data_IF_732690738346
#
_entry.id   IF_732690738346
#
_cell.length_a   1.000
_cell.length_b   1.000
_cell.length_c   1.000
_cell.angle_alpha   90.00
_cell.angle_beta   90.00
_cell.angle_gamma   90.00
#
_symmetry.space_group_name_H-M   'P 1'
#
loop_
_entity.id
_entity.type
_entity.pdbx_description
1 polymer ?
#
# COMPACT_ATOMS: atom_id res chain seq x y z
N UNK A 1 37.52 15.06 49.68
CA UNK A 1 36.10 15.03 50.67
C UNK A 1 35.09 14.26 49.76
N UNK A 2 34.06 13.95 50.04
CA UNK A 2 32.84 13.05 50.44
C UNK A 2 32.17 13.84 49.48
N UNK A 3 31.22 13.58 48.76
CA UNK A 3 29.68 12.60 49.47
C UNK A 3 29.19 11.54 48.00
N UNK A 4 29.07 10.60 48.26
CA UNK A 4 28.28 9.44 47.57
C UNK A 4 26.82 9.32 47.53
N UNK A 5 25.99 9.61 46.52
CA UNK A 5 24.77 9.18 47.10
C UNK A 5 24.30 8.18 45.98
N UNK A 6 23.74 6.85 46.30
CA UNK A 6 22.96 5.89 45.32
C UNK A 6 21.71 5.93 45.09
N UNK A 7 21.14 4.95 43.94
CA UNK A 7 19.87 5.22 43.46
C UNK A 7 19.12 4.39 44.44
N UNK A 8 17.98 4.40 44.33
CA UNK A 8 16.91 4.25 45.16
C UNK A 8 16.25 2.87 44.19
N UNK A 9 16.26 1.93 44.60
CA UNK A 9 15.39 0.96 44.20
C UNK A 9 13.97 0.75 44.61
N UNK A 10 13.01 0.55 43.58
CA UNK A 10 11.90 0.87 43.35
C UNK A 10 11.29 -0.78 43.28
N UNK A 11 11.20 -1.19 44.42
CA UNK A 11 10.53 -3.26 44.43
C UNK A 11 9.19 -3.06 43.59
N UNK A 12 8.24 -3.33 43.03
CA UNK A 12 7.25 -3.73 43.16
C UNK A 12 6.31 -5.04 42.68
N UNK A 13 6.15 -5.28 43.61
CA UNK A 13 5.18 -6.59 43.96
C UNK A 13 4.24 -7.31 42.93
N UNK A 14 4.54 -7.96 42.28
CA UNK A 14 3.68 -9.03 41.74
C UNK A 14 3.02 -9.48 42.26
N UNK A 15 1.49 -9.79 42.59
CA UNK A 15 0.77 -11.00 42.68
C UNK A 15 0.26 -11.62 41.72
N UNK A 16 0.70 -12.59 41.84
CA UNK A 16 0.21 -13.72 41.15
C UNK A 16 -1.10 -14.42 41.36
N UNK A 17 -2.33 -14.28 40.84
CA UNK A 17 -3.48 -15.25 40.74
C UNK A 17 -3.79 -16.38 40.35
N UNK A 18 -3.59 -17.60 40.87
CA UNK A 18 -3.71 -18.68 40.26
C UNK A 18 -4.96 -19.10 40.50
N UNK A 19 -6.07 -19.47 39.64
CA UNK A 19 -6.71 -20.27 39.51
C UNK A 19 -6.32 -21.63 39.45
N UNK A 20 -6.85 -22.11 40.25
CA UNK A 20 -6.51 -24.26 40.01
C UNK A 20 -7.68 -24.48 39.39
N UNK A 21 -8.34 -25.22 38.12
CA UNK A 21 -9.28 -25.74 37.32
C UNK A 21 -8.90 -27.45 38.29
N UNK A 22 -10.47 -27.83 38.84
CA UNK A 22 -10.50 -29.14 39.33
C UNK A 22 -11.41 -29.80 38.74
N UNK A 23 -10.82 -30.53 37.89
CA UNK A 23 -11.90 -31.52 36.90
C UNK A 23 -13.02 -32.57 38.14
N UNK A 24 -13.88 -32.71 37.43
CA UNK A 24 -15.05 -33.61 38.54
C UNK A 24 -15.85 -34.20 37.54
N UNK A 25 -15.18 -35.79 36.94
CA UNK A 25 -16.13 -36.54 36.23
C UNK A 25 -17.48 -36.87 37.77
N UNK A 26 -18.64 -36.86 37.07
CA UNK A 26 -19.75 -37.21 37.48
C UNK A 26 -21.05 -38.04 36.05
N UNK A 27 -20.94 -39.26 36.65
CA UNK A 27 -21.56 -40.14 35.74
C UNK A 27 -23.65 -39.56 35.45
N UNK A 28 -23.93 -40.16 35.09
CA UNK A 28 -25.06 -40.25 34.19
C UNK A 28 -26.17 -40.29 35.38
N UNK A 29 -27.67 -39.36 34.67
CA UNK A 29 -29.14 -39.85 35.70
C UNK A 29 -29.60 -39.23 34.74
N UNK A 30 -31.36 -39.78 34.49
CA UNK A 30 -32.16 -39.57 33.39
C UNK A 30 -32.95 -38.30 33.33
N UNK A 31 -33.36 -38.24 31.67
CA UNK A 31 -34.40 -37.00 31.27
C UNK A 31 -35.19 -36.47 32.06
N UNK A 32 -34.68 -34.77 32.32
CA UNK A 32 -35.72 -34.32 33.33
C UNK A 32 -36.30 -33.30 32.37
N UNK A 33 -37.67 -33.21 31.91
CA UNK A 33 -38.38 -31.92 30.99
C UNK A 33 -38.24 -30.50 31.27
N UNK A 34 -37.45 -29.98 30.69
CA UNK A 34 -37.44 -28.90 30.98
C UNK A 34 -38.67 -27.70 30.47
N UNK A 35 -39.55 -27.08 31.29
CA UNK A 35 -40.43 -26.03 30.45
C UNK A 35 -39.90 -25.24 29.60
N UNK A 36 -40.33 -25.30 28.01
CA UNK A 36 -40.59 -24.86 27.34
C UNK A 36 -40.60 -23.37 27.67
N UNK A 37 -39.40 -22.61 27.30
CA UNK A 37 -39.83 -21.25 27.78
C UNK A 37 -40.55 -20.47 26.84
N UNK A 38 -41.97 -20.18 26.56
CA UNK A 38 -42.27 -18.67 25.78
C UNK A 38 -41.85 -17.80 25.39
N UNK A 39 -41.21 -18.10 24.11
CA UNK A 39 -40.71 -16.96 23.72
C UNK A 39 -41.96 -15.85 23.56
N UNK A 40 -41.40 -14.63 24.37
CA UNK A 40 -42.36 -13.57 24.77
C UNK A 40 -42.11 -13.02 23.30
N UNK A 41 -43.04 -13.14 22.27
CA UNK A 41 -42.46 -12.02 20.95
C UNK A 41 -42.39 -10.50 21.18
N UNK A 42 -40.94 -10.15 21.41
CA UNK A 42 -40.53 -8.98 21.38
C UNK A 42 -41.63 -7.97 20.29
N UNK A 43 -42.63 -7.28 21.11
CA UNK A 43 -42.66 -5.93 19.83
C UNK A 43 -42.38 -5.42 19.14
N UNK A 44 -42.51 -5.39 18.02
CA UNK A 44 -41.78 -4.55 16.43
C UNK A 44 -41.59 -2.96 17.14
N UNK A 45 -40.09 -3.28 17.01
CA UNK A 45 -39.14 -1.95 17.65
C UNK A 45 -39.92 -0.71 17.02
N UNK A 46 -40.15 -0.04 17.34
CA UNK A 46 -41.25 1.34 16.82
C UNK A 46 -40.18 2.05 15.71
N UNK A 47 -40.52 1.85 14.83
CA UNK A 47 -39.48 2.73 13.83
C UNK A 47 -39.37 3.86 14.18
N UNK A 48 -38.07 4.72 13.64
CA UNK A 48 -37.66 5.77 14.00
C UNK A 48 -38.86 7.07 13.62
N UNK A 49 -39.02 7.88 14.74
CA UNK A 49 -40.00 9.08 13.51
C UNK A 49 -39.17 9.93 12.29
N UNK A 50 -37.96 9.64 12.71
CA UNK A 50 -37.04 10.47 12.09
C UNK A 50 -35.61 10.18 11.32
N UNK A 51 -35.20 10.68 9.93
CA UNK A 51 -34.16 9.48 9.97
C UNK A 51 -34.21 8.50 8.83
N UNK A 52 -33.30 7.82 8.97
CA UNK A 52 -33.35 6.80 8.10
C UNK A 52 -34.48 5.81 8.45
N UNK A 53 -35.52 5.19 7.76
CA UNK A 53 -36.64 4.97 8.28
C UNK A 53 -36.92 3.79 7.12
N UNK A 54 -37.84 2.68 7.54
CA UNK A 54 -38.25 1.96 6.46
C UNK A 54 -39.44 1.91 5.69
N UNK A 55 -40.07 2.41 4.97
CA UNK A 55 -41.86 2.28 4.57
C UNK A 55 -41.49 1.41 3.14
N UNK A 56 -42.99 0.02 3.37
CA UNK A 56 -43.10 -1.03 2.22
C UNK A 56 -41.84 -1.25 2.28
N UNK A 57 -41.09 -1.60 2.73
CA UNK A 57 -39.46 -2.48 2.95
C UNK A 57 -38.10 -1.47 2.08
N UNK A 58 -38.53 -0.65 1.62
CA UNK A 58 -37.81 0.69 1.17
C UNK A 58 -37.09 1.18 2.17
N UNK A 59 -35.86 1.81 2.64
CA UNK A 59 -34.98 2.76 2.87
C UNK A 59 -35.32 4.40 2.32
N UNK A 60 -36.04 4.72 3.44
CA UNK A 60 -36.32 6.08 2.93
C UNK A 60 -35.52 7.53 4.11
N UNK A 61 -35.23 8.89 3.40
CA UNK A 61 -35.10 9.63 4.63
C UNK A 61 -36.09 10.64 4.96
N UNK A 62 -36.52 10.57 6.30
CA UNK A 62 -37.35 11.61 7.22
C UNK A 62 -36.77 12.91 7.70
N UNK A 63 -36.74 13.96 7.32
CA UNK A 63 -36.28 15.08 8.09
C UNK A 63 -36.93 15.51 9.13
N UNK A 64 -35.28 15.29 10.30
CA UNK A 64 -35.82 15.28 11.48
C UNK A 64 -36.84 16.40 12.20
N UNK A 65 -36.00 17.68 11.64
CA UNK A 65 -36.93 18.90 11.48
C UNK A 65 -38.36 19.13 10.97
N UNK A 66 -38.40 18.98 9.80
CA UNK A 66 -39.79 19.06 9.09
C UNK A 66 -40.60 17.76 8.95
N UNK A 67 -39.93 16.90 9.55
CA UNK A 67 -41.02 15.24 10.10
C UNK A 67 -41.43 15.08 8.59
N UNK A 68 -40.96 16.05 7.35
CA UNK A 68 -41.68 15.15 5.93
C UNK A 68 -40.07 14.41 5.41
N UNK A 69 -41.07 13.38 4.30
CA UNK A 69 -39.92 12.50 3.28
C UNK A 69 -39.18 13.51 2.34
N UNK A 70 -38.00 13.16 2.30
CA UNK A 70 -37.24 14.13 1.60
C UNK A 70 -37.26 13.33 -0.39
N UNK A 71 -37.74 13.54 -1.20
CA UNK A 71 -37.95 13.44 -2.23
C UNK A 71 -37.18 13.72 -3.04
N UNK A 72 -36.85 14.57 -3.06
CA UNK A 72 -35.35 15.42 -4.06
C UNK A 72 -34.20 14.57 -3.97
N UNK A 73 -34.07 14.29 -4.87
CA UNK A 73 -32.00 13.55 -5.00
C UNK A 73 -30.95 14.55 -4.09
N UNK A 74 -30.12 13.73 -3.75
CA UNK A 74 -29.19 14.14 -2.85
C UNK A 74 -28.49 13.28 -1.66
N UNK A 75 -27.49 13.75 -0.82
CA UNK A 75 -26.85 13.25 -0.27
C UNK A 75 -27.45 13.77 1.36
N UNK A 76 -27.40 12.78 2.30
CA UNK A 76 -27.92 13.22 3.80
C UNK A 76 -27.20 12.73 4.44
N UNK A 77 -27.10 13.44 5.59
CA UNK A 77 -26.16 12.42 6.95
C UNK A 77 -27.10 11.50 7.93
N UNK A 78 -27.15 10.88 8.65
CA UNK A 78 -28.26 10.69 9.96
C UNK A 78 -27.03 9.40 10.79
N UNK A 79 -27.03 10.15 12.11
CA UNK A 79 -26.11 9.53 12.97
C UNK A 79 -24.68 9.49 12.40
N UNK A 80 -23.82 10.18 12.20
CA UNK A 80 -22.56 10.25 11.63
C UNK A 80 -22.19 9.60 10.09
N UNK A 81 -23.30 8.85 9.60
CA UNK A 81 -22.99 8.22 8.23
C UNK A 81 -23.68 8.87 7.19
N UNK A 82 -23.28 8.63 6.02
CA UNK A 82 -24.14 9.08 5.03
C UNK A 82 -24.77 7.98 4.22
N UNK A 83 -25.64 8.92 3.31
CA UNK A 83 -26.81 8.11 2.58
C UNK A 83 -26.62 8.79 1.35
N UNK A 84 -27.21 8.40 0.62
CA UNK A 84 -28.04 9.41 -0.76
C UNK A 84 -29.44 8.37 -1.24
N UNK A 85 -30.27 9.62 -1.09
CA UNK A 85 -31.90 9.80 -1.42
C UNK A 85 -32.01 9.78 -3.20
N UNK A 86 -32.53 8.85 -3.52
CA UNK A 86 -32.74 8.76 -5.14
C UNK A 86 -34.43 10.01 -5.47
N UNK A 87 -34.13 10.79 -6.15
CA UNK A 87 -35.66 11.12 -6.63
C UNK A 87 -36.91 9.72 -6.53
N UNK A 88 -37.39 10.49 -6.10
CA UNK A 88 -38.67 10.01 -5.34
C UNK A 88 -39.03 9.21 -4.07
N UNK A 89 -37.39 9.63 -3.23
CA UNK A 89 -37.10 9.40 -2.22
C UNK A 89 -36.39 8.08 -1.54
N UNK A 90 -36.46 6.81 -1.85
CA UNK A 90 -35.94 5.80 -1.90
C UNK A 90 -34.11 6.19 -1.61
N UNK A 91 -33.83 5.33 -0.58
CA UNK A 91 -31.91 5.63 -0.13
C UNK A 91 -31.28 4.52 -1.16
N UNK A 92 -30.42 4.88 -2.22
CA UNK A 92 -29.74 4.21 -2.57
C UNK A 92 -28.67 2.81 -2.00
N UNK A 93 -29.30 1.40 -2.38
CA UNK A 93 -28.46 0.26 -0.97
C UNK A 93 -28.18 -0.52 -2.22
N UNK A 94 -27.03 -1.36 -1.50
CA UNK A 94 -26.79 -2.56 -2.25
C UNK A 94 -25.49 -2.03 -3.58
N UNK A 95 -25.12 -1.20 -3.92
CA UNK A 95 -24.35 -1.29 -4.92
C UNK A 95 -23.50 -0.33 -5.44
N UNK A 96 -23.33 0.03 -6.37
CA UNK A 96 -21.62 1.35 -7.00
C UNK A 96 -23.05 2.08 -7.85
N UNK A 97 -22.51 3.31 -7.62
CA UNK A 97 -23.64 4.06 -8.30
C UNK A 97 -22.76 5.30 -8.42
N UNK A 98 -23.53 6.42 -9.70
CA UNK A 98 -22.67 7.57 -10.07
C UNK A 98 -23.36 8.68 -9.25
N UNK A 99 -22.53 9.88 -8.95
CA UNK A 99 -23.40 11.05 -8.54
C UNK A 99 -22.53 12.10 -9.54
N UNK A 100 -22.90 12.52 -10.95
CA UNK A 100 -22.10 13.43 -11.83
C UNK A 100 -20.95 12.67 -12.46
N UNK A 101 -19.42 13.38 -12.06
CA UNK A 101 -18.43 12.41 -12.53
C UNK A 101 -17.97 11.22 -11.26
N UNK A 102 -18.45 11.07 -9.72
CA UNK A 102 -17.98 10.69 -8.62
C UNK A 102 -18.33 9.32 -8.64
N UNK A 103 -17.99 8.38 -8.41
CA UNK A 103 -18.20 6.49 -8.19
C UNK A 103 -18.98 7.07 -6.62
N UNK A 104 -19.61 6.31 -6.01
CA UNK A 104 -20.16 6.06 -4.50
C UNK A 104 -20.22 4.26 -4.46
N UNK A 105 -20.29 3.92 -3.33
CA UNK A 105 -20.91 2.59 -3.39
C UNK A 105 -21.81 2.66 -1.71
N UNK A 106 -23.03 2.36 -1.94
CA UNK A 106 -23.91 2.03 -1.18
C UNK A 106 -23.99 0.40 -0.33
N UNK A 107 -23.73 0.26 0.60
CA UNK A 107 -24.00 -1.36 1.72
C UNK A 107 -25.59 -1.51 1.37
N UNK A 108 -26.31 -2.85 1.95
CA UNK A 108 -27.39 -3.02 1.79
C UNK A 108 -28.38 -2.14 2.75
N UNK A 109 -27.97 -1.57 3.98
CA UNK A 109 -28.82 -1.19 4.66
C UNK A 109 -28.85 0.61 4.37
N UNK A 110 -28.01 1.07 3.24
CA UNK A 110 -27.93 2.53 2.70
C UNK A 110 -26.88 3.20 2.82
N UNK A 111 -26.30 3.11 3.90
CA UNK A 111 -24.54 3.36 3.79
C UNK A 111 -24.06 3.61 2.71
N UNK A 112 -23.66 4.96 2.74
CA UNK A 112 -22.01 5.55 1.79
C UNK A 112 -21.18 4.62 2.29
N UNK A 113 -20.61 3.87 1.85
CA UNK A 113 -19.04 3.11 2.13
C UNK A 113 -17.95 4.50 1.95
N UNK A 114 -17.49 4.72 3.66
CA UNK A 114 -16.10 5.75 4.03
C UNK A 114 -15.07 5.56 4.66
N UNK A 115 -13.89 5.72 4.04
CA UNK A 115 -12.82 5.10 5.10
C UNK A 115 -12.49 4.23 4.10
N UNK A 116 -11.73 2.74 4.97
CA UNK A 116 -11.51 1.38 4.67
C UNK A 116 -12.92 0.48 5.18
N UNK A 117 -13.09 -0.11 4.19
CA UNK A 117 -14.48 -1.27 4.40
C UNK A 117 -14.04 -2.16 3.30
N UNK A 118 -14.42 -2.95 3.50
CA UNK A 118 -14.64 -4.83 2.75
C UNK A 118 -16.05 -4.83 1.80
N UNK A 119 -15.54 -4.68 0.59
CA UNK A 119 -16.69 -5.57 -1.05
C UNK A 119 -16.11 -6.73 -1.16
N UNK A 120 -16.90 -7.42 -1.63
CA UNK A 120 -16.46 -8.76 -2.50
C UNK A 120 -15.55 -9.12 -2.42
N UNK A 121 -15.11 -9.51 -1.14
CA UNK A 121 -13.92 -10.18 -0.26
C UNK A 121 -12.73 -9.09 -0.61
N UNK A 122 -12.83 -7.52 -1.21
CA UNK A 122 -11.46 -7.11 -1.77
C UNK A 122 -11.83 -5.93 -0.55
N UNK A 123 -10.60 -5.02 0.13
CA UNK A 123 -10.70 -3.75 0.56
C UNK A 123 -10.75 -2.51 -0.16
N UNK A 124 -11.05 -1.88 -0.17
CA UNK A 124 -11.35 -0.58 -0.38
C UNK A 124 -11.37 0.86 0.15
N UNK A 125 -10.93 1.97 -0.13
CA UNK A 125 -11.07 3.03 0.37
C UNK A 125 -11.80 4.37 -0.20
N UNK A 126 -13.33 4.63 0.72
CA UNK A 126 -12.91 6.16 -0.24
C UNK A 126 -13.53 7.25 1.08
N UNK A 127 -13.28 8.62 0.37
CA UNK A 127 -12.53 9.60 1.09
C UNK A 127 -13.72 9.68 2.39
N UNK A 128 -13.70 9.52 3.12
CA UNK A 128 -14.04 9.83 4.95
C UNK A 128 -15.48 11.19 4.95
N UNK A 129 -14.49 12.02 4.26
CA UNK A 129 -15.83 13.60 4.26
C UNK A 129 -17.02 13.58 3.33
N UNK A 130 -16.93 12.33 2.49
CA UNK A 130 -17.60 12.46 1.19
C UNK A 130 -18.07 11.37 0.53
N UNK A 131 -17.60 9.95 0.94
CA UNK A 131 -18.15 9.07 -0.19
C UNK A 131 -17.06 8.94 -1.26
N UNK A 132 -16.52 9.84 -1.96
CA UNK A 132 -16.13 9.71 -3.29
C UNK A 132 -14.64 8.79 -3.19
N UNK A 133 -15.32 7.84 -4.41
CA UNK A 133 -14.05 6.73 -4.30
C UNK A 133 -12.77 7.57 -5.09
N UNK A 134 -11.95 7.42 -4.22
CA UNK A 134 -10.58 7.56 -4.66
C UNK A 134 -10.00 6.74 -5.75
N UNK A 135 -10.38 7.54 -7.13
CA UNK A 135 -9.17 7.04 -8.39
C UNK A 135 -8.30 7.55 -8.56
N UNK A 136 -7.18 6.79 -7.90
CA UNK A 136 -5.86 6.64 -8.64
C UNK A 136 -5.85 7.16 -10.03
N UNK A 137 -6.13 7.77 -10.67
CA UNK A 137 -6.54 8.13 -12.01
C UNK A 137 -5.09 7.21 -12.66
N UNK A 138 -4.64 6.32 -12.96
CA UNK A 138 -3.46 5.60 -13.53
C UNK A 138 -2.77 4.41 -12.55
N UNK A 139 -2.12 3.63 -12.79
CA UNK A 139 -1.69 2.28 -11.72
C UNK A 139 -0.64 2.88 -11.46
N UNK A 140 -0.14 4.49 -11.53
CA UNK A 140 0.80 5.39 -11.33
C UNK A 140 0.64 6.34 -9.94
N UNK A 141 -0.49 6.53 -9.85
CA UNK A 141 -0.35 7.33 -8.22
C UNK A 141 -0.83 6.18 -7.17
N UNK A 142 -0.59 4.94 -7.24
CA UNK A 142 -0.16 4.27 -5.70
C UNK A 142 0.61 4.78 -4.84
N UNK A 143 -0.48 5.50 -3.75
CA UNK A 143 0.07 6.37 -2.30
C UNK A 143 -0.85 5.76 -1.16
N UNK A 144 0.70 6.20 -0.29
CA UNK A 144 -0.41 5.82 1.59
C UNK A 144 -1.23 6.87 1.64
N UNK A 145 -2.32 6.44 2.03
CA UNK A 145 -3.22 7.26 3.04
C UNK A 145 -3.07 6.61 4.30
N UNK A 146 -3.60 7.92 4.92
CA UNK A 146 -3.83 7.92 6.50
C UNK A 146 -5.23 7.83 7.25
N UNK A 147 -6.08 6.93 7.08
CA UNK A 147 -6.90 6.83 8.43
C UNK A 147 -7.28 6.02 9.53
N UNK A 148 -7.85 6.41 10.27
CA UNK A 148 -7.73 6.50 12.24
C UNK A 148 -6.67 5.66 12.53
N UNK A 149 -5.64 6.48 12.37
CA UNK A 149 -4.24 6.43 13.29
C UNK A 149 -3.40 5.44 11.90
N UNK A 150 -4.08 4.83 11.02
CA UNK A 150 -3.41 3.99 10.30
C UNK A 150 -2.68 3.91 8.68
N UNK A 151 -1.80 3.52 8.32
CA UNK A 151 -1.28 3.27 7.19
C UNK A 151 -1.79 2.61 6.42
N UNK A 152 -2.60 2.86 4.88
CA UNK A 152 -2.80 2.18 3.88
C UNK A 152 -2.18 2.60 2.81
N UNK A 153 -2.33 1.73 1.91
CA UNK A 153 -1.92 2.00 0.31
C UNK A 153 -3.09 1.50 -0.38
N UNK A 154 -2.94 2.77 -1.56
CA UNK A 154 -3.78 2.37 -2.24
C UNK A 154 -3.98 2.01 -3.65
N UNK A 155 -4.01 1.08 -4.47
CA UNK A 155 -3.53 0.71 -5.89
C UNK A 155 -5.02 1.52 -6.64
N UNK A 156 -4.86 0.72 -7.73
CA UNK A 156 -5.73 1.44 -8.85
C UNK A 156 -7.15 1.26 -8.76
N UNK A 157 -8.51 1.66 -9.11
CA UNK A 157 -9.77 1.35 -8.46
C UNK A 157 -10.42 1.54 -6.65
N UNK A 158 -9.54 2.34 -6.01
CA UNK A 158 -9.31 2.45 -5.00
C UNK A 158 -9.24 1.22 -3.82
N UNK A 159 -8.73 0.21 -4.34
CA UNK A 159 -8.42 -0.76 -3.83
C UNK A 159 -7.01 -0.89 -3.24
N UNK A 160 -7.31 -1.28 -1.85
CA UNK A 160 -6.48 -1.19 -0.59
C UNK A 160 -5.81 -2.79 -0.63
N UNK A 161 -4.37 -2.00 -1.28
CA UNK A 161 -3.12 -3.47 -1.22
C UNK A 161 -3.27 -4.39 0.48
N UNK A 162 -3.25 -5.61 0.78
CA UNK A 162 -3.71 -6.53 1.53
C UNK A 162 -2.21 -7.53 1.40
N UNK A 163 -1.63 -8.11 2.55
CA UNK A 163 -1.05 -9.46 2.36
C UNK A 163 0.31 -9.21 1.26
N UNK A 164 0.64 -7.90 1.26
CA UNK A 164 2.16 -7.47 0.31
C UNK A 164 3.04 -6.90 1.00
N UNK A 165 3.90 -6.75 0.91
CA UNK A 165 4.86 -5.70 0.89
C UNK A 165 4.27 -4.28 0.00
N UNK A 166 4.60 -3.15 0.13
CA UNK A 166 4.77 -1.74 -0.65
C UNK A 166 5.60 -0.58 0.01
N UNK A 167 5.34 0.16 -0.89
CA UNK A 167 6.03 1.48 -0.71
C UNK A 167 5.48 2.70 -0.56
N UNK A 168 5.39 3.29 0.31
CA UNK A 168 5.15 4.96 0.70
C UNK A 168 6.05 5.66 1.52
N UNK A 169 6.20 6.62 0.47
CA UNK A 169 7.35 7.58 0.48
C UNK A 169 8.48 7.59 0.80
N UNK A 170 8.74 6.34 -0.21
CA UNK A 170 10.24 5.30 -0.40
C UNK A 170 10.25 5.04 1.09
N UNK A 171 9.68 4.75 1.78
CA UNK A 171 9.79 3.47 2.88
C UNK A 171 9.10 2.19 2.49
N UNK A 172 9.69 1.55 3.19
CA UNK A 172 9.04 -0.35 2.97
C UNK A 172 8.17 -0.51 3.82
N UNK A 173 7.38 -1.09 4.00
CA UNK A 173 6.03 -1.44 4.42
C UNK A 173 5.67 -2.92 4.25
N UNK A 174 5.02 -3.58 5.32
CA UNK A 174 3.93 -4.73 4.82
C UNK A 174 2.20 -4.51 4.98
N UNK A 175 1.92 -4.73 4.24
CA UNK A 175 0.27 -4.43 4.38
C UNK A 175 -0.55 -5.83 4.95
N UNK A 176 -0.85 -5.79 5.65
CA UNK A 176 -1.64 -7.33 5.90
C UNK A 176 -2.78 -7.36 5.73
N UNK A 177 -3.75 -8.46 6.03
CA UNK A 177 -4.60 -8.92 5.41
C UNK A 177 -5.78 -8.07 6.12
N UNK A 178 -6.07 -6.70 6.63
CA UNK A 178 -7.08 -5.71 6.97
C UNK A 178 -6.25 -4.49 6.18
N UNK A 179 -5.18 -4.57 5.23
CA UNK A 179 -4.58 -3.66 4.72
C UNK A 179 -3.97 -2.60 5.20
N UNK A 180 -3.59 -2.64 6.71
CA UNK A 180 -3.17 -2.01 7.73
C UNK A 180 -1.58 -1.97 7.16
N UNK A 181 -0.56 -0.99 7.28
CA UNK A 181 0.75 -0.68 6.59
C UNK A 181 1.69 -0.71 7.76
N UNK A 182 2.52 -1.89 8.06
CA UNK A 182 3.25 -1.54 9.59
C UNK A 182 4.43 -1.41 8.53
N UNK A 183 5.29 -0.95 9.09
CA UNK A 183 6.64 -0.20 8.68
C UNK A 183 8.05 -1.57 8.46
N UNK A 184 8.60 -1.79 7.45
CA UNK A 184 9.58 -2.71 7.84
C UNK A 184 10.86 -2.09 8.13
N UNK A 185 11.82 -2.89 8.44
CA UNK A 185 12.83 -2.16 8.86
C UNK A 185 13.84 -2.46 7.56
N UNK A 186 14.71 -1.37 8.01
CA UNK A 186 15.50 -0.79 6.28
C UNK A 186 16.70 -1.71 6.86
N UNK A 187 16.97 -3.07 6.75
CA UNK A 187 18.32 -3.80 7.03
C UNK A 187 19.75 -2.95 6.75
N UNK A 188 20.70 -3.26 7.46
CA UNK A 188 22.16 -2.63 7.48
C UNK A 188 22.51 -3.20 5.96
N UNK A 189 23.24 -2.86 5.21
CA UNK A 189 24.02 -4.18 4.11
C UNK A 189 25.24 -3.26 4.42
N UNK A 190 26.28 -4.60 4.07
CA UNK A 190 27.90 -4.37 3.54
C UNK A 190 27.90 -3.83 2.28
N UNK A 191 27.10 -4.24 1.27
CA UNK A 191 27.10 -4.28 -0.23
C UNK A 191 27.36 -2.75 -0.45
N UNK A 192 28.38 -2.03 -0.63
CA UNK A 192 28.85 -0.70 -1.20
C UNK A 192 27.66 -0.33 -2.17
N UNK A 193 27.81 -0.47 -3.21
CA UNK A 193 27.01 -0.37 -4.27
C UNK A 193 24.96 0.16 -3.62
N UNK A 194 24.87 -0.84 -2.77
CA UNK A 194 23.57 -0.59 -2.12
C UNK A 194 23.64 0.21 -1.16
N UNK A 195 25.07 0.70 -0.81
CA UNK A 195 25.10 1.83 0.55
C UNK A 195 24.87 3.20 -0.34
N UNK A 196 25.42 2.98 -1.61
CA UNK A 196 25.51 4.19 -2.53
C UNK A 196 24.04 4.88 -3.19
N UNK A 197 23.43 3.86 -3.65
CA UNK A 197 22.10 3.66 -4.21
C UNK A 197 21.05 4.58 -3.31
N UNK A 198 20.79 3.99 -1.88
CA UNK A 198 20.29 4.35 -1.02
C UNK A 198 20.57 5.69 -0.65
N UNK A 199 21.49 6.42 -0.54
CA UNK A 199 21.49 8.08 0.01
C UNK A 199 20.78 8.75 -1.60
N UNK A 200 20.70 8.22 -2.54
CA UNK A 200 20.42 8.76 -3.59
C UNK A 200 18.88 8.94 -4.16
N UNK A 201 17.93 8.14 -3.14
CA UNK A 201 16.62 7.75 -2.99
C UNK A 201 15.83 9.34 -2.91
N UNK A 202 14.85 9.93 -3.65
CA UNK A 202 14.22 10.98 -3.44
C UNK A 202 14.74 12.19 -4.44
N UNK A 203 16.25 11.73 -5.14
CA UNK A 203 16.39 13.02 -6.19
C UNK A 203 16.21 12.69 -7.15
N UNK A 204 15.55 13.81 -7.62
CA UNK A 204 14.56 13.85 -8.94
C UNK A 204 14.36 15.22 -10.03
N UNK A 205 15.43 16.22 -9.34
CA UNK A 205 15.75 17.72 -10.09
C UNK A 205 16.55 17.49 -11.13
N UNK A 206 16.67 17.99 -11.89
CA UNK A 206 17.78 18.45 -13.19
C UNK A 206 18.88 18.52 -12.30
N UNK A 207 19.31 19.42 -11.63
CA UNK A 207 20.43 19.51 -11.03
C UNK A 207 21.02 17.98 -9.98
N UNK A 208 19.52 17.49 -9.24
CA UNK A 208 20.12 16.24 -8.57
C UNK A 208 20.49 14.85 -9.19
N UNK A 209 20.14 14.89 -10.52
CA UNK A 209 20.22 13.38 -11.34
C UNK A 209 21.08 13.78 -12.31
N UNK A 210 21.69 15.45 -12.69
CA UNK A 210 22.98 15.38 -13.54
C UNK A 210 23.96 14.64 -13.78
N UNK A 211 24.83 14.92 -12.19
CA UNK A 211 25.72 14.20 -11.83
C UNK A 211 25.30 12.35 -12.78
N UNK A 212 24.48 11.74 -12.82
CA UNK A 212 24.34 9.96 -12.94
C UNK A 212 24.42 10.03 -14.56
N UNK A 213 24.61 11.29 -15.00
CA UNK A 213 24.62 11.16 -16.71
C UNK A 213 25.84 11.57 -17.28
N UNK A 214 26.17 12.57 -16.71
CA UNK A 214 27.72 13.68 -16.88
C UNK A 214 28.99 12.83 -16.29
N UNK A 215 28.88 11.77 -15.74
CA UNK A 215 29.90 11.10 -15.35
C UNK A 215 30.08 9.93 -16.25
N UNK A 216 29.32 9.76 -17.68
CA UNK A 216 29.31 8.55 -18.77
C UNK A 216 29.69 9.45 -19.86
N UNK A 217 28.80 10.55 -20.20
CA UNK A 217 28.65 11.15 -21.51
C UNK A 217 29.89 11.89 -21.41
N UNK A 218 30.48 12.60 -20.53
CA UNK A 218 31.01 13.59 -19.90
C UNK A 218 30.45 14.80 -20.41
N UNK A 219 28.90 15.25 -20.85
CA UNK A 219 28.18 16.56 -21.39
C UNK A 219 27.18 16.44 -20.49
N UNK A 220 26.50 17.38 -20.31
CA UNK A 220 24.88 18.05 -19.83
C UNK A 220 23.86 17.07 -20.33
N UNK A 221 22.80 16.73 -19.77
CA UNK A 221 21.66 16.56 -20.23
C UNK A 221 20.96 17.58 -21.08
N UNK A 222 21.05 17.67 -22.16
CA UNK A 222 20.05 18.74 -23.13
C UNK A 222 18.16 18.62 -22.59
N UNK A 223 17.47 17.69 -22.09
CA UNK A 223 16.42 17.13 -21.77
C UNK A 223 16.62 15.81 -20.99
N UNK A 224 16.01 16.19 -19.85
CA UNK A 224 16.30 15.14 -19.09
C UNK A 224 14.50 14.07 -19.02
N UNK A 225 13.52 14.64 -19.53
CA UNK A 225 12.62 14.12 -19.97
C UNK A 225 12.40 13.10 -21.33
N UNK A 226 13.59 12.96 -22.12
CA UNK A 226 13.81 12.40 -23.56
C UNK A 226 14.80 11.40 -23.15
N UNK A 227 15.40 11.55 -21.95
CA UNK A 227 16.51 10.70 -22.07
C UNK A 227 16.45 9.85 -20.87
N UNK A 228 16.33 8.48 -20.97
CA UNK A 228 16.17 7.48 -19.63
C UNK A 228 17.59 7.01 -19.09
N UNK A 229 17.99 7.69 -17.89
CA UNK A 229 18.59 6.95 -16.85
C UNK A 229 19.04 6.41 -16.23
N UNK A 230 18.14 5.29 -16.45
CA UNK A 230 18.42 4.81 -15.64
C UNK A 230 19.67 3.50 -15.34
N UNK A 231 19.63 3.22 -16.54
CA UNK A 231 21.50 3.03 -16.81
C UNK A 231 22.31 3.35 -16.28
N UNK A 232 22.56 4.66 -16.20
CA UNK A 232 23.31 5.60 -16.25
C UNK A 232 23.57 5.59 -14.83
N UNK A 233 22.45 5.86 -13.74
CA UNK A 233 22.17 5.59 -12.17
C UNK A 233 22.75 3.95 -12.08
N UNK A 234 22.76 2.98 -12.34
CA UNK A 234 23.05 1.84 -11.94
C UNK A 234 25.18 1.99 -12.21
N UNK A 235 25.10 2.48 -13.33
CA UNK A 235 27.00 2.82 -13.87
C UNK A 235 27.16 3.69 -12.71
N UNK A 236 26.70 4.69 -12.05
CA UNK A 236 27.09 5.61 -11.63
C UNK A 236 27.20 4.92 -10.10
N UNK A 237 26.38 4.60 -9.74
CA UNK A 237 26.63 3.43 -8.50
C UNK A 237 27.42 3.11 -7.76
N UNK A 238 27.79 1.76 -8.99
CA UNK A 238 28.91 0.95 -8.94
C UNK A 238 30.15 1.76 -9.22
N UNK A 239 30.46 3.08 -10.15
CA UNK A 239 31.59 3.29 -10.06
C UNK A 239 32.03 4.19 -8.81
N UNK A 240 31.02 5.03 -8.02
CA UNK A 240 30.97 5.50 -7.06
C UNK A 240 31.31 4.47 -5.53
N UNK A 241 30.95 3.12 -5.94
CA UNK A 241 31.54 2.22 -4.71
C UNK A 241 32.13 1.23 -5.26
N UNK A 242 33.49 2.13 -5.72
CA UNK A 242 34.63 1.51 -6.43
C UNK A 242 34.30 -0.20 -6.98
N UNK A 243 33.25 -0.50 -7.64
CA UNK A 243 32.69 -1.70 -8.28
C UNK A 243 32.89 -1.75 -9.83
N UNK A 244 32.91 -0.66 -10.43
CA UNK A 244 32.25 -0.55 -11.89
C UNK A 244 32.99 -1.78 -12.65
N UNK A 245 34.39 -2.11 -12.46
CA UNK A 245 34.76 -3.04 -13.32
C UNK A 245 34.05 -4.37 -13.18
N UNK A 246 33.53 -4.64 -12.29
CA UNK A 246 32.25 -5.77 -12.15
C UNK A 246 31.68 -5.52 -13.05
N UNK A 247 31.00 -4.23 -13.63
CA UNK A 247 30.25 -4.19 -15.15
C UNK A 247 30.62 -3.43 -16.40
N UNK A 248 32.23 -3.46 -16.39
CA UNK A 248 33.04 -2.09 -17.11
C UNK A 248 32.56 -3.30 -18.57
N UNK A 249 32.72 -4.26 -18.53
CA UNK A 249 32.45 -5.16 -20.05
C UNK A 249 31.32 -5.30 -20.26
N UNK A 250 30.46 -4.95 -20.10
CA UNK A 250 29.39 -4.77 -20.77
C UNK A 250 29.16 -3.23 -21.64
N UNK A 251 29.98 -2.63 -21.79
CA UNK A 251 30.25 -1.41 -22.54
C UNK A 251 29.52 -0.04 -22.57
N UNK A 252 28.13 0.16 -23.03
CA UNK A 252 27.43 0.72 -23.26
C UNK A 252 26.41 0.56 -21.79
N UNK A 253 26.51 0.95 -20.77
CA UNK A 253 25.70 0.91 -19.11
C UNK A 253 24.25 1.38 -19.48
N UNK A 254 24.36 2.83 -20.33
CA UNK A 254 23.33 3.52 -20.71
C UNK A 254 22.35 2.77 -21.45
N UNK A 255 22.71 1.72 -22.16
CA UNK A 255 21.61 1.14 -23.29
C UNK A 255 21.34 -0.17 -22.77
N UNK A 256 20.82 -0.67 -21.84
CA UNK A 256 19.98 -1.78 -20.79
C UNK A 256 20.25 -3.02 -21.86
N UNK A 257 20.04 -3.38 -23.18
CA UNK A 257 20.34 -4.24 -23.84
C UNK A 257 22.04 -4.97 -23.48
N UNK A 258 22.92 -3.93 -24.03
CA UNK A 258 24.51 -4.02 -23.99
C UNK A 258 24.43 -4.78 -22.22
N UNK A 259 23.78 -4.44 -20.81
CA UNK A 259 24.16 -5.03 -20.05
C UNK A 259 22.68 -6.64 -19.89
N UNK A 260 22.39 -6.79 -20.33
CA UNK A 260 21.87 -8.06 -20.52
C UNK A 260 22.89 -8.80 -21.38
N UNK A 261 23.07 -8.56 -22.58
CA UNK A 261 23.69 -9.42 -23.71
C UNK A 261 25.61 -8.75 -22.45
N UNK A 262 26.16 -8.83 -21.86
CA UNK A 262 26.97 -9.12 -20.71
C UNK A 262 26.51 -9.82 -19.41
N UNK A 263 25.29 -10.27 -19.75
CA UNK A 263 25.06 -11.26 -18.63
C UNK A 263 24.91 -12.49 -19.38
N UNK A 264 24.39 -13.03 -21.37
CA UNK A 264 24.51 -13.66 -21.36
C UNK A 264 26.04 -14.30 -22.11
N UNK A 265 26.55 -13.50 -22.17
CA UNK A 265 27.83 -13.59 -22.81
C UNK A 265 28.75 -14.59 -21.39
N UNK A 266 28.44 -14.29 -20.47
CA UNK A 266 29.34 -14.07 -18.74
C UNK A 266 28.55 -15.09 -17.82
N UNK A 267 27.38 -15.57 -18.12
CA UNK A 267 26.57 -16.45 -17.66
C UNK A 267 26.17 -16.02 -16.19
N UNK A 268 25.86 -14.66 -16.13
CA UNK A 268 25.64 -13.75 -14.75
C UNK A 268 24.57 -13.76 -14.40
N UNK A 269 23.75 -14.53 -14.93
CA UNK A 269 22.18 -14.26 -14.97
C UNK A 269 22.01 -15.48 -13.38
N UNK A 270 21.25 -14.55 -12.54
CA UNK A 270 21.26 -15.66 -11.42
C UNK A 270 19.16 -15.50 -11.51
N UNK A 271 19.05 -16.75 -10.49
CA UNK A 271 17.50 -16.93 -10.50
C UNK A 271 16.58 -15.69 -9.41
N UNK A 272 15.68 -15.45 -9.53
CA UNK A 272 15.10 -14.02 -8.85
C UNK A 272 15.01 -14.48 -7.27
N UNK A 273 14.61 -15.65 -7.25
CA UNK A 273 14.42 -15.85 -5.70
C UNK A 273 16.06 -15.92 -5.09
N UNK A 274 17.00 -16.23 -5.86
CA UNK A 274 18.53 -15.93 -5.29
C UNK A 274 19.30 -14.82 -5.16
N UNK A 275 18.39 -13.57 -5.70
CA UNK A 275 18.89 -11.87 -6.02
C UNK A 275 19.27 -11.72 -4.26
N UNK A 276 20.56 -10.47 -4.49
CA UNK A 276 21.05 -10.27 -3.53
C UNK A 276 21.13 -8.85 -3.82
N UNK A 277 21.26 -8.26 -1.92
CA UNK A 277 21.63 -6.92 -2.26
C UNK A 277 23.11 -6.37 -3.30
N UNK A 278 22.72 -5.26 -4.26
CA UNK A 278 23.41 -5.11 -4.84
C UNK A 278 23.36 -5.75 -6.29
N UNK A 279 22.70 -6.84 -6.55
CA UNK A 279 22.35 -7.55 -8.32
C UNK A 279 21.85 -6.39 -8.67
N UNK A 280 21.83 -6.59 -10.04
CA UNK A 280 21.30 -5.59 -10.92
C UNK A 280 20.05 -6.27 -11.66
N UNK A 281 18.57 -5.64 -11.70
CA UNK A 281 17.70 -6.25 -12.21
C UNK A 281 17.44 -5.63 -13.62
N UNK A 282 16.93 -6.39 -14.35
CA UNK A 282 16.34 -6.03 -16.06
C UNK A 282 15.17 -6.34 -15.92
N UNK A 283 14.63 -4.60 -16.46
CA UNK A 283 13.07 -5.28 -16.80
C UNK A 283 12.59 -4.78 -18.46
N UNK A 284 11.46 -5.94 -18.51
CA UNK A 284 10.71 -5.38 -19.75
C UNK A 284 11.80 -6.44 -20.96
N UNK A 285 11.48 -5.71 -21.97
CA UNK A 285 12.47 -6.05 -23.36
C UNK A 285 13.84 -5.35 -23.44
N UNK A 286 14.29 -5.46 -21.85
CA UNK A 286 15.57 -4.02 -21.80
C UNK A 286 14.99 -2.91 -21.81
N UNK A 287 13.69 -2.81 -21.23
CA UNK A 287 13.43 -1.14 -21.10
C UNK A 287 14.08 -0.57 -19.96
N UNK A 288 14.52 -1.22 -19.14
CA UNK A 288 14.88 -0.68 -17.57
C UNK A 288 15.66 -1.53 -16.60
N UNK A 289 16.27 -0.36 -15.93
CA UNK A 289 17.18 -1.63 -15.06
C UNK A 289 17.47 -0.80 -13.75
N UNK A 290 17.37 -1.70 -12.12
CA UNK A 290 17.41 -0.95 -11.36
C UNK A 290 18.68 -1.94 -10.54
N UNK A 291 19.18 -1.32 -9.63
CA UNK A 291 19.47 -2.16 -8.11
C UNK A 291 18.94 -2.87 -7.06
N UNK A 292 18.92 -4.31 -7.17
CA UNK A 292 18.75 -4.92 -5.78
C UNK A 292 18.92 -4.42 -4.68
N UNK A 293 17.56 -4.41 -3.86
CA UNK A 293 17.57 -4.14 -2.44
C UNK A 293 17.71 -5.51 -1.58
N UNK A 294 16.57 -6.37 -1.36
CA UNK A 294 16.42 -7.33 -0.83
C UNK A 294 15.40 -7.97 -1.47
N UNK A 295 15.25 -9.66 -1.10
CA UNK A 295 14.29 -10.58 -1.36
C UNK A 295 13.47 -10.80 -0.05
N UNK A 296 11.79 -10.42 0.00
CA UNK A 296 11.08 -10.82 1.06
C UNK A 296 9.98 -11.37 0.78
N UNK A 297 9.41 -12.19 0.88
CA UNK A 297 7.68 -13.07 0.88
C UNK A 297 7.62 -12.99 -0.43
N UNK A 298 8.38 -13.74 -1.06
CA UNK A 298 7.74 -13.22 -2.83
C UNK A 298 7.83 -12.49 -3.36
N UNK A 299 8.42 -11.51 -2.69
CA UNK A 299 8.88 -9.93 -3.39
C UNK A 299 10.16 -9.76 -3.33
N UNK A 300 10.36 -8.49 -4.46
CA UNK A 300 11.95 -8.00 -4.54
C UNK A 300 11.27 -6.26 -4.49
N UNK A 301 12.58 -5.70 -3.74
CA UNK A 301 12.70 -4.30 -3.60
C UNK A 301 13.98 -4.31 -4.38
N UNK A 302 13.59 -2.45 -4.71
CA UNK A 302 14.55 -1.97 -5.68
C UNK A 302 14.94 -0.81 -5.73
N UNK A 303 16.36 -0.45 -5.99
CA UNK A 303 16.31 1.00 -5.56
C UNK A 303 17.09 1.63 -7.34
N UNK A 304 15.99 2.24 -7.46
CA UNK A 304 16.21 2.67 -9.36
C UNK A 304 16.18 4.35 -9.99
N UNK A 305 16.76 4.30 -10.74
CA UNK A 305 16.82 5.87 -11.26
C UNK A 305 15.58 5.76 -12.46
N UNK A 306 15.57 6.95 -12.59
CA UNK A 306 14.18 7.36 -13.37
C UNK A 306 13.16 6.57 -13.12
N UNK A 307 12.58 6.28 -12.16
CA UNK A 307 11.34 5.77 -11.58
C UNK A 307 10.41 6.20 -10.71
N UNK A 308 9.61 5.40 -10.23
CA UNK A 308 8.35 5.87 -9.28
C UNK A 308 7.39 6.42 -9.53
N UNK A 309 6.37 7.15 -8.84
CA UNK A 309 4.93 7.21 -9.60
C UNK A 309 5.15 8.38 -10.39
N UNK A 310 6.23 9.23 -10.04
CA UNK A 310 6.09 10.61 -11.54
C UNK A 310 6.67 10.19 -13.00
N UNK A 311 7.37 8.94 -12.80
CA UNK A 311 7.67 8.78 -14.10
C UNK A 311 7.10 7.68 -14.97
N UNK A 312 6.47 8.50 -15.77
CA UNK A 312 5.33 8.52 -16.62
C UNK A 312 6.23 8.92 -18.07
N UNK A 313 6.33 7.34 -18.75
CA UNK A 313 6.99 6.76 -20.18
C UNK A 313 5.89 8.04 -20.74
N UNK A 314 6.05 8.93 -21.50
CA UNK A 314 5.46 9.13 -22.52
C UNK A 314 5.19 10.75 -21.97
N UNK A 315 5.38 11.50 -20.76
CA UNK A 315 5.21 11.98 -19.87
C UNK A 315 6.43 13.07 -19.61
N UNK A 316 6.40 14.40 -19.32
CA UNK A 316 7.31 15.26 -19.55
C UNK A 316 7.99 15.71 -17.69
N UNK A 317 7.63 14.44 -17.16
CA UNK A 317 7.93 15.00 -15.55
C UNK A 317 8.85 14.25 -15.64
N UNK A 318 10.26 14.48 -15.20
CA UNK A 318 11.60 13.53 -14.71
C UNK A 318 11.19 12.56 -13.58
N UNK A 319 11.85 11.11 -14.04
CA UNK A 319 11.74 9.61 -13.10
C UNK A 319 12.45 10.68 -12.01
N UNK A 320 11.88 10.08 -10.74
CA UNK A 320 12.73 9.76 -9.69
C UNK A 320 13.90 8.54 -9.47
N UNK A 321 14.83 8.80 -7.69
CA UNK A 321 15.61 7.57 -8.02
C UNK A 321 14.72 7.03 -6.83
N UNK A 322 13.92 6.24 -6.92
CA UNK A 322 12.94 5.78 -6.03
C UNK A 322 13.03 4.16 -5.62
N UNK A 323 12.53 3.81 -4.42
CA UNK A 323 12.33 2.41 -3.75
C UNK A 323 11.11 1.88 -4.53
N UNK A 324 10.81 0.49 -4.95
CA UNK A 324 10.36 -0.06 -5.45
C UNK A 324 10.10 -1.48 -5.53
N UNK A 325 9.05 -1.80 -5.50
CA UNK A 325 8.27 -3.01 -5.09
C UNK A 325 7.73 -4.23 -6.41
N UNK A 326 8.25 -5.30 -6.26
CA UNK A 326 7.82 -6.19 -7.64
C UNK A 326 7.20 -7.90 -6.96
N UNK A 327 6.53 -8.48 -7.07
CA UNK A 327 6.57 -9.86 -7.50
C UNK A 327 7.25 -10.45 -7.53
N UNK A 328 8.04 -11.60 -7.27
CA UNK A 328 9.19 -11.99 -8.04
C UNK A 328 8.39 -13.16 -9.07
N UNK A 329 7.87 -13.44 -8.95
CA UNK A 329 6.62 -13.88 -10.55
C UNK A 329 5.95 -12.87 -11.44
N UNK A 330 6.67 -11.16 -11.21
CA UNK A 330 6.15 -10.90 -12.29
C UNK A 330 6.96 -10.79 -13.85
N UNK A 331 6.17 -11.16 -14.57
CA UNK A 331 6.19 -10.71 -15.97
C UNK A 331 7.11 -9.99 -16.82
N UNK A 332 6.82 -8.36 -15.66
CA UNK A 332 7.76 -7.48 -16.32
C UNK A 332 9.48 -7.57 -16.09
N UNK A 333 9.76 -8.71 -15.03
CA UNK A 333 10.90 -8.54 -14.70
C UNK A 333 11.89 -9.87 -15.40
N UNK A 334 12.38 -8.91 -16.68
CA UNK A 334 13.40 -10.02 -17.54
C UNK A 334 14.37 -11.10 -16.38
N UNK A 335 14.74 -10.21 -15.85
CA UNK A 335 16.18 -11.49 -14.63
C UNK A 335 16.69 -10.51 -13.90
N UNK A 336 17.81 -11.20 -13.21
CA UNK A 336 18.74 -10.42 -12.47
C UNK A 336 19.90 -10.87 -12.60
N UNK A 337 21.14 -9.79 -12.65
CA UNK A 337 22.38 -10.26 -13.28
C UNK A 337 22.89 -10.04 -11.48
N UNK A 338 23.80 -10.57 -11.00
CA UNK A 338 25.16 -11.02 -10.52
C UNK A 338 26.40 -10.74 -10.83
N UNK A 339 27.45 -9.23 -11.42
CA UNK A 339 27.89 -8.74 -11.73
C UNK A 339 29.71 -9.73 -11.07
#
# INVERSE_FOLDING_TARGET
MHKNSAPRILIMLLLAFSMSFSAAFAEGGPAGEQPSQEQTAQAPAEQPDAGVIRIKGKYCYRDPLTKKLRKKAGFVRWNGELYYVQDGGAIQTGKEFRVGKHRYRAFKDGRIATGVYRWKKKLYYSDPKNGRWQTVGSYRLQRGVKWKGNWYFLQTNSEVAANRPVVIKDLPYYADSKGVCTRLEIRKTKNPVLKVARKQIGKRTKKDVQGFWTWFFGRSFVDTDATPWCGTFVGWCYRKAGQYDKIRASGNIAYVPSISRFADNRGKWVRKAKARDGDIIVFGNNRHVGIVERVYKGYIFTIEGNAGPDAEVGTRKPGAVARMVYKLDDRGIKGVIRP
#
